data_IF_915081746848
#
_entry.id   IF_915081746848
#
_cell.length_a   1.000
_cell.length_b   1.000
_cell.length_c   1.000
_cell.angle_alpha   90.00
_cell.angle_beta   90.00
_cell.angle_gamma   90.00
#
_symmetry.space_group_name_H-M   'P 1'
#
loop_
_entity.id
_entity.type
_entity.pdbx_description
1 polymer ?
#
# COMPACT_ATOMS: atom_id res chain seq x y z
N UNK A 1 5.62 13.62 -20.49
CA UNK A 1 6.28 14.51 -21.41
C UNK A 1 6.18 15.59 -22.23
N UNK A 2 4.96 15.34 -23.18
CA UNK A 2 4.14 16.20 -23.85
C UNK A 2 3.93 17.55 -23.26
N UNK A 3 3.05 17.28 -22.22
CA UNK A 3 2.44 18.29 -21.33
C UNK A 3 3.38 19.08 -20.62
N UNK A 4 4.71 18.77 -19.89
CA UNK A 4 5.43 19.80 -19.76
C UNK A 4 6.17 20.59 -20.53
N UNK A 5 6.58 19.69 -21.99
CA UNK A 5 7.47 20.16 -23.05
C UNK A 5 6.16 21.68 -23.62
N UNK A 6 5.19 20.98 -23.77
CA UNK A 6 4.04 22.23 -24.06
C UNK A 6 3.78 23.43 -22.96
N UNK A 7 4.11 23.52 -21.72
CA UNK A 7 4.37 24.51 -20.92
C UNK A 7 5.94 25.31 -20.90
N UNK A 8 6.67 24.67 -20.74
CA UNK A 8 8.33 25.05 -20.93
C UNK A 8 7.93 26.02 -22.40
N UNK A 9 7.63 25.87 -23.46
CA UNK A 9 7.88 26.33 -24.38
C UNK A 9 6.65 27.13 -25.29
N UNK A 10 5.30 26.86 -24.64
CA UNK A 10 4.34 28.03 -24.52
C UNK A 10 5.09 29.34 -24.46
N UNK A 11 5.86 29.96 -24.20
CA UNK A 11 6.32 31.45 -24.28
C UNK A 11 6.44 32.03 -25.40
N UNK A 12 7.02 30.57 -26.48
CA UNK A 12 8.00 31.23 -27.63
C UNK A 12 6.70 31.79 -28.64
N UNK A 13 7.15 32.84 -29.21
CA UNK A 13 5.94 33.52 -30.40
C UNK A 13 6.18 32.47 -31.82
N UNK A 14 5.15 32.08 -31.75
CA UNK A 14 4.66 31.41 -33.47
C UNK A 14 5.16 29.94 -32.92
N UNK A 15 4.83 29.48 -31.31
CA UNK A 15 4.73 28.13 -30.93
C UNK A 15 3.47 27.58 -31.20
N UNK A 16 3.78 26.33 -32.05
CA UNK A 16 2.02 25.90 -31.86
C UNK A 16 2.06 24.60 -31.17
N UNK A 17 3.13 23.74 -30.71
CA UNK A 17 2.82 22.45 -30.21
C UNK A 17 4.10 22.02 -30.11
N UNK A 18 4.38 20.64 -29.00
CA UNK A 18 5.29 19.41 -28.83
C UNK A 18 3.99 18.08 -29.31
N UNK A 19 4.87 17.63 -30.25
CA UNK A 19 4.60 15.99 -30.33
C UNK A 19 5.57 14.95 -29.62
N UNK A 20 5.29 14.00 -28.80
CA UNK A 20 6.56 12.95 -28.96
C UNK A 20 6.13 11.44 -28.95
N UNK A 21 6.62 11.02 -30.08
CA UNK A 21 6.42 9.83 -30.22
C UNK A 21 7.54 9.02 -29.58
N UNK A 22 7.47 7.91 -29.09
CA UNK A 22 8.45 6.41 -28.91
C UNK A 22 8.14 5.61 -29.40
N UNK A 23 9.13 4.63 -29.89
CA UNK A 23 9.37 3.07 -29.87
C UNK A 23 10.09 2.72 -29.44
N UNK A 24 9.64 1.96 -28.26
CA UNK A 24 9.98 0.92 -27.21
C UNK A 24 11.04 -0.07 -27.64
N UNK A 25 12.01 -0.40 -27.27
CA UNK A 25 12.60 -1.71 -27.85
C UNK A 25 12.39 -2.48 -26.56
N UNK A 26 11.93 -3.89 -27.21
CA UNK A 26 11.42 -5.19 -26.22
C UNK A 26 12.90 -5.93 -26.38
N UNK A 27 13.55 -5.82 -25.62
CA UNK A 27 14.85 -6.70 -25.50
C UNK A 27 15.01 -7.60 -23.97
N UNK A 28 14.30 -9.09 -24.48
CA UNK A 28 14.81 -10.49 -23.02
C UNK A 28 13.38 -9.61 -22.20
N UNK A 29 12.24 -9.78 -22.59
CA UNK A 29 11.08 -9.69 -20.91
C UNK A 29 11.21 -8.79 -20.52
N UNK A 30 11.66 -7.19 -20.65
CA UNK A 30 11.42 -6.47 -19.62
C UNK A 30 11.18 -5.16 -20.63
N UNK A 31 10.31 -4.90 -20.60
CA UNK A 31 9.67 -3.08 -21.56
C UNK A 31 10.18 -1.83 -20.40
N UNK A 32 11.34 -1.81 -20.08
CA UNK A 32 11.99 -0.16 -20.05
C UNK A 32 11.56 0.63 -20.94
N UNK A 33 11.44 1.90 -20.25
CA UNK A 33 11.11 2.92 -21.09
C UNK A 33 12.23 3.12 -22.41
N UNK A 34 13.05 2.58 -22.37
CA UNK A 34 13.81 2.42 -23.57
C UNK A 34 13.27 2.19 -24.85
N UNK A 35 13.81 3.07 -25.40
CA UNK A 35 13.34 3.72 -27.07
C UNK A 35 14.36 4.53 -27.67
N UNK A 36 13.70 4.52 -29.14
CA UNK A 36 14.09 5.47 -29.63
C UNK A 36 12.90 6.81 -29.80
N UNK A 37 12.89 7.68 -29.13
CA UNK A 37 12.13 8.76 -28.69
C UNK A 37 12.41 9.89 -30.16
N UNK A 38 11.39 10.40 -30.33
CA UNK A 38 11.22 11.67 -31.44
C UNK A 38 10.32 12.49 -30.48
N UNK A 39 10.57 13.78 -30.72
CA UNK A 39 10.29 14.99 -30.62
C UNK A 39 10.18 16.01 -31.79
N UNK A 40 8.69 16.43 -31.66
CA UNK A 40 8.50 16.75 -33.26
C UNK A 40 7.85 18.09 -32.01
N UNK A 41 8.80 19.48 -32.28
CA UNK A 41 8.23 20.96 -32.12
C UNK A 41 7.87 21.49 -33.34
N UNK A 42 6.34 21.95 -33.21
CA UNK A 42 5.84 22.82 -34.22
C UNK A 42 5.32 24.13 -34.07
N UNK A 43 6.17 25.15 -35.37
CA UNK A 43 5.83 26.37 -35.10
C UNK A 43 4.98 26.58 -36.39
N UNK A 44 4.63 27.65 -36.29
CA UNK A 44 3.64 28.40 -37.35
C UNK A 44 4.78 28.14 -38.75
N UNK A 45 5.93 28.39 -38.80
CA UNK A 45 6.38 27.90 -40.18
C UNK A 45 7.17 27.37 -40.07
N UNK A 46 7.69 26.78 -38.96
CA UNK A 46 9.29 25.15 -38.70
C UNK A 46 8.53 24.40 -38.12
N UNK A 47 8.76 23.46 -38.41
CA UNK A 47 8.74 22.57 -37.56
C UNK A 47 10.57 21.67 -37.45
N UNK A 48 10.48 21.51 -36.07
CA UNK A 48 11.80 20.88 -35.28
C UNK A 48 11.54 19.44 -35.06
N UNK A 49 11.84 18.51 -35.41
CA UNK A 49 12.02 16.98 -35.17
C UNK A 49 13.81 16.20 -34.89
N UNK A 50 13.20 15.91 -33.35
CA UNK A 50 14.83 15.51 -32.50
C UNK A 50 14.23 14.16 -32.31
N UNK A 51 15.20 13.00 -32.91
CA UNK A 51 15.37 12.22 -32.30
C UNK A 51 16.64 11.51 -31.35
N UNK A 52 15.96 10.54 -30.31
CA UNK A 52 16.93 10.38 -29.22
C UNK A 52 16.99 8.86 -28.91
N UNK A 53 17.57 7.51 -28.70
CA UNK A 53 17.45 6.67 -28.24
C UNK A 53 17.84 6.46 -26.81
N UNK A 54 17.09 6.26 -25.86
CA UNK A 54 16.67 6.24 -24.50
C UNK A 54 17.32 5.04 -24.21
N UNK A 55 18.12 4.56 -23.47
CA UNK A 55 18.88 3.79 -23.16
C UNK A 55 18.66 3.25 -21.46
N UNK A 56 18.59 2.14 -21.26
CA UNK A 56 18.46 1.74 -19.73
C UNK A 56 19.44 2.29 -18.38
N UNK A 57 20.47 3.23 -18.90
CA UNK A 57 21.02 4.04 -18.30
C UNK A 57 20.61 5.49 -18.53
N UNK A 58 19.89 6.08 -19.62
CA UNK A 58 19.05 7.41 -19.48
C UNK A 58 17.92 7.17 -18.28
N UNK A 59 17.30 5.92 -17.88
CA UNK A 59 16.25 6.03 -17.07
C UNK A 59 16.67 5.77 -15.61
N UNK A 60 16.90 6.87 -14.98
CA UNK A 60 17.12 7.17 -13.53
C UNK A 60 15.65 6.54 -12.67
N UNK A 61 15.91 5.68 -11.81
CA UNK A 61 15.15 6.07 -10.49
C UNK A 61 14.70 7.07 -9.77
N UNK A 62 13.38 7.09 -9.64
CA UNK A 62 13.27 8.46 -8.79
C UNK A 62 14.35 8.52 -7.79
N UNK A 63 14.70 9.84 -7.41
CA UNK A 63 15.36 9.89 -6.36
C UNK A 63 15.02 10.05 -4.55
N UNK A 64 15.74 8.83 -3.69
CA UNK A 64 15.19 8.74 -2.56
C UNK A 64 16.41 9.39 -1.58
N UNK A 65 15.71 10.57 -0.79
CA UNK A 65 16.24 11.18 0.06
C UNK A 65 16.18 10.80 1.76
N UNK A 66 17.06 10.16 2.07
CA UNK A 66 17.51 9.81 3.48
C UNK A 66 18.16 11.17 4.40
N UNK A 67 17.06 11.60 5.36
CA UNK A 67 17.97 12.70 6.16
C UNK A 67 16.62 12.27 7.49
N UNK A 68 16.91 12.69 8.82
CA UNK A 68 16.40 12.72 9.81
C UNK A 68 15.04 13.40 9.41
N UNK A 69 13.48 13.41 10.31
CA UNK A 69 12.81 14.45 10.03
C UNK A 69 12.68 15.68 11.29
N UNK A 70 13.18 14.71 12.61
CA UNK A 70 13.03 15.32 14.09
C UNK A 70 14.34 15.27 14.75
N UNK A 71 14.92 16.11 15.13
CA UNK A 71 16.07 16.13 16.06
C UNK A 71 15.21 17.23 17.26
N UNK A 72 15.55 16.18 18.21
CA UNK A 72 15.84 16.97 19.45
C UNK A 72 17.16 17.61 20.06
N UNK A 73 17.30 19.07 20.22
CA UNK A 73 18.60 19.44 20.87
C UNK A 73 18.83 20.17 22.16
N UNK A 74 19.34 20.04 22.84
CA UNK A 74 19.73 19.78 23.97
C UNK A 74 20.88 21.59 24.25
N UNK A 75 20.48 23.00 24.13
CA UNK A 75 21.40 24.04 23.93
C UNK A 75 22.32 23.97 25.19
N UNK A 76 23.24 24.33 24.98
CA UNK A 76 24.35 23.95 26.34
C UNK A 76 24.82 25.65 26.23
N UNK A 77 24.60 26.39 25.31
CA UNK A 77 25.29 27.91 25.77
C UNK A 77 26.62 28.20 25.24
N UNK A 78 26.88 27.28 24.47
CA UNK A 78 28.64 27.34 23.93
C UNK A 78 28.70 27.88 22.93
N UNK A 79 29.11 28.39 22.26
CA UNK A 79 29.72 29.14 21.16
C UNK A 79 30.31 28.08 20.37
N UNK A 80 30.44 26.63 20.89
CA UNK A 80 31.46 25.98 20.00
C UNK A 80 30.26 24.92 19.55
N UNK A 81 28.64 25.31 19.98
CA UNK A 81 28.08 23.73 20.00
C UNK A 81 27.34 23.72 18.68
N UNK A 82 27.63 23.13 17.86
CA UNK A 82 27.12 22.35 16.50
C UNK A 82 26.25 21.16 16.47
N UNK A 83 25.38 21.09 15.69
CA UNK A 83 24.53 20.32 15.21
C UNK A 83 24.46 19.72 14.19
N UNK A 84 25.08 18.40 13.28
CA UNK A 84 24.75 17.97 12.53
C UNK A 84 23.92 17.54 11.84
N UNK A 85 23.43 18.10 10.75
CA UNK A 85 22.73 17.58 9.74
C UNK A 85 22.81 17.12 8.69
N UNK A 86 22.47 15.63 8.28
CA UNK A 86 23.03 14.49 7.20
C UNK A 86 21.96 14.19 6.59
N UNK A 87 22.11 15.03 4.96
CA UNK A 87 21.30 14.07 3.70
C UNK A 87 21.82 13.46 2.83
N UNK A 88 21.18 12.41 2.91
CA UNK A 88 21.68 11.33 1.22
C UNK A 88 20.87 11.27 0.41
N UNK A 89 21.58 10.90 -0.75
CA UNK A 89 20.62 10.63 -1.99
C UNK A 89 21.16 9.48 -2.51
N UNK A 90 20.61 8.67 -3.22
CA UNK A 90 21.45 7.45 -4.19
C UNK A 90 21.89 7.87 -5.53
N UNK A 91 23.22 7.51 -5.63
CA UNK A 91 24.36 7.94 -7.15
C UNK A 91 22.66 7.66 -8.49
N UNK A 92 22.91 8.87 -9.29
CA UNK A 92 23.86 9.32 -9.56
C UNK A 92 23.08 10.96 -9.08
N UNK A 93 22.14 10.83 -8.42
CA UNK A 93 21.69 12.49 -7.95
C UNK A 93 22.30 13.13 -6.46
N UNK A 94 22.26 14.52 -6.83
CA UNK A 94 23.04 15.42 -5.68
C UNK A 94 22.07 16.09 -5.16
N UNK A 95 22.25 16.47 -3.62
CA UNK A 95 21.46 17.27 -2.59
C UNK A 95 22.07 18.88 -2.27
N UNK A 96 21.47 19.33 -1.82
CA UNK A 96 21.62 20.68 -1.08
C UNK A 96 21.00 20.82 -0.18
N UNK A 97 21.53 21.79 0.74
CA UNK A 97 20.43 21.99 2.12
C UNK A 97 20.07 23.32 2.17
N UNK A 98 19.08 23.54 2.75
CA UNK A 98 18.48 25.23 2.44
C UNK A 98 17.97 25.46 3.90
N UNK A 99 17.83 26.55 4.10
CA UNK A 99 17.47 27.42 5.48
C UNK A 99 16.34 28.40 4.96
N UNK A 100 15.17 28.71 4.87
CA UNK A 100 14.19 29.61 4.59
C UNK A 100 14.60 29.78 3.16
N UNK A 101 14.68 28.97 1.89
CA UNK A 101 15.70 29.21 0.35
C UNK A 101 16.75 29.55 0.52
N UNK A 102 17.75 30.29 1.68
CA UNK A 102 19.02 30.01 1.51
C UNK A 102 19.66 28.65 1.40
N UNK A 103 20.60 28.69 0.56
CA UNK A 103 21.68 27.61 0.38
C UNK A 103 22.58 27.58 1.45
N UNK A 104 22.48 26.65 1.61
CA UNK A 104 23.95 25.78 3.10
C UNK A 104 24.97 25.49 2.56
N UNK A 105 26.08 25.95 3.11
CA UNK A 105 27.41 25.26 2.89
C UNK A 105 28.07 23.95 3.45
N UNK A 106 27.78 23.32 2.56
CA UNK A 106 27.67 21.60 3.60
C UNK A 106 28.44 20.89 2.99
N UNK A 107 29.27 19.91 3.91
CA UNK A 107 30.37 18.98 3.60
C UNK A 107 29.84 18.02 2.50
N UNK A 108 30.80 17.67 1.82
CA UNK A 108 30.55 16.47 0.60
C UNK A 108 31.42 15.14 1.15
N UNK A 109 30.16 14.34 1.41
CA UNK A 109 30.95 12.17 1.73
C UNK A 109 30.56 11.58 0.19
N UNK A 110 31.19 11.31 -0.59
CA UNK A 110 30.61 10.44 -2.13
C UNK A 110 31.14 8.84 -1.10
N UNK A 111 29.85 8.11 -1.21
CA UNK A 111 29.99 6.66 -1.30
C UNK A 111 29.76 6.36 -2.85
N UNK A 112 30.51 5.36 -3.35
CA UNK A 112 29.86 4.52 -4.68
C UNK A 112 28.79 4.64 -5.07
N UNK A 113 27.47 4.60 -4.00
CA UNK A 113 26.56 4.07 -4.17
C UNK A 113 25.42 4.99 -4.01
N UNK A 114 25.73 6.35 -3.28
CA UNK A 114 25.37 7.38 -2.06
C UNK A 114 26.08 8.58 -2.21
N UNK A 115 25.33 9.73 -2.58
CA UNK A 115 25.65 11.13 -2.42
C UNK A 115 25.39 11.92 -0.74
N UNK A 116 25.80 12.15 0.03
CA UNK A 116 25.77 12.97 0.88
C UNK A 116 26.33 14.10 1.27
N UNK A 117 25.36 14.94 2.12
CA UNK A 117 25.39 16.44 2.21
C UNK A 117 25.52 16.41 4.15
N UNK A 118 26.35 16.79 4.45
CA UNK A 118 26.68 17.43 6.26
C UNK A 118 26.90 19.03 6.56
N UNK A 119 25.64 19.05 6.97
CA UNK A 119 26.03 20.67 7.28
C UNK A 119 25.88 20.41 8.77
N UNK A 120 27.02 20.91 9.83
CA UNK A 120 27.08 21.62 11.17
C UNK A 120 26.33 22.95 11.28
N UNK A 121 24.99 22.83 11.62
CA UNK A 121 24.37 24.19 11.86
C UNK A 121 24.73 24.72 13.52
N UNK A 122 25.64 25.83 13.46
CA UNK A 122 26.15 26.68 15.01
C UNK A 122 24.70 26.87 15.64
N UNK A 123 25.20 26.62 16.65
CA UNK A 123 24.11 26.50 17.88
C UNK A 123 24.58 28.10 18.49
N UNK A 124 23.66 29.30 18.01
CA UNK A 124 23.97 30.67 18.87
C UNK A 124 23.55 30.48 20.44
N UNK A 125 23.36 31.85 20.74
CA UNK A 125 23.25 32.06 21.89
C UNK A 125 21.64 31.71 22.37
N UNK A 126 21.84 30.47 23.13
CA UNK A 126 20.37 30.02 23.58
C UNK A 126 19.29 30.76 24.24
N UNK A 127 18.06 30.76 23.32
CA UNK A 127 16.91 31.59 23.84
C UNK A 127 15.59 30.83 24.35
N UNK A 128 14.93 31.53 23.99
CA UNK A 128 13.40 30.67 24.40
C UNK A 128 13.50 29.18 23.29
N UNK A 129 12.50 28.28 23.52
CA UNK A 129 12.39 27.47 22.94
C UNK A 129 12.17 27.24 21.35
N UNK A 130 12.67 27.18 20.61
CA UNK A 130 12.24 27.68 19.30
C UNK A 130 12.80 26.46 18.18
N UNK A 131 11.55 26.33 17.05
CA UNK A 131 11.38 25.02 16.13
C UNK A 131 11.99 25.14 14.71
N UNK A 132 13.28 25.35 14.53
CA UNK A 132 13.51 25.07 13.33
C UNK A 132 13.59 24.42 12.25
N UNK A 133 13.24 24.84 10.90
CA UNK A 133 13.17 23.62 9.84
C UNK A 133 14.41 24.17 8.38
N UNK A 134 14.72 22.90 7.93
CA UNK A 134 15.70 22.41 7.00
C UNK A 134 14.89 21.94 6.25
N UNK A 135 15.14 21.99 5.15
CA UNK A 135 15.13 21.70 3.76
C UNK A 135 16.05 20.79 2.85
N UNK A 136 16.33 19.53 2.90
CA UNK A 136 17.60 18.90 1.82
C UNK A 136 16.68 19.03 0.44
N UNK A 137 16.98 19.39 -0.64
CA UNK A 137 16.27 19.19 -1.60
C UNK A 137 17.62 18.61 -2.72
N UNK A 138 17.36 17.83 -3.89
CA UNK A 138 17.92 17.19 -5.23
C UNK A 138 17.61 18.55 -6.00
N UNK A 139 19.01 18.45 -6.47
CA UNK A 139 19.61 19.23 -7.89
C UNK A 139 18.59 18.77 -9.36
N UNK A 140 18.07 20.17 -9.50
CA UNK A 140 17.45 19.94 -10.57
C UNK A 140 15.98 19.25 -10.55
N UNK A 141 15.47 18.63 -9.42
CA UNK A 141 14.21 17.88 -9.31
C UNK A 141 13.46 18.85 -7.84
N UNK A 142 12.23 18.51 -8.13
CA UNK A 142 11.45 18.99 -7.29
C UNK A 142 11.21 18.21 -5.64
N UNK A 143 12.09 16.82 -5.79
CA UNK A 143 12.32 15.86 -4.35
C UNK A 143 12.82 16.64 -3.83
N UNK A 144 12.43 16.89 -2.20
CA UNK A 144 12.30 17.41 -1.09
C UNK A 144 12.63 16.81 0.18
N UNK A 145 13.41 16.74 1.20
CA UNK A 145 12.88 16.07 2.96
C UNK A 145 13.12 17.30 3.49
N UNK A 146 12.09 17.58 4.57
CA UNK A 146 12.11 18.51 5.34
C UNK A 146 12.96 17.63 7.20
N UNK A 147 13.11 18.64 7.72
CA UNK A 147 14.30 18.22 9.08
C UNK A 147 13.93 19.36 9.84
N UNK A 148 13.36 19.21 11.53
CA UNK A 148 13.21 19.41 12.14
C UNK A 148 13.83 19.66 13.36
N UNK A 149 14.49 20.63 13.99
CA UNK A 149 15.28 20.80 14.83
C UNK A 149 14.41 21.74 16.01
N UNK A 150 14.02 20.98 16.95
CA UNK A 150 13.82 21.15 18.29
C UNK A 150 14.34 21.34 19.30
N UNK A 151 14.97 22.92 19.75
CA UNK A 151 16.06 23.68 20.31
C UNK A 151 15.74 23.74 21.79
N UNK A 152 15.95 23.47 22.36
CA UNK A 152 15.46 23.84 24.23
C UNK A 152 17.34 23.87 25.13
N UNK A 153 17.11 24.49 25.83
CA UNK A 153 18.22 24.26 27.44
C UNK A 153 17.88 23.31 28.11
N UNK A 154 16.08 22.68 28.75
CA UNK A 154 16.29 21.99 29.39
C UNK A 154 16.87 20.69 29.64
N UNK A 155 16.77 19.82 30.33
CA UNK A 155 17.56 18.88 30.68
C UNK A 155 16.63 17.50 30.02
N UNK A 156 17.30 16.54 29.25
CA UNK A 156 16.54 15.27 28.65
C UNK A 156 16.44 14.25 29.80
N UNK A 157 15.36 13.59 29.26
CA UNK A 157 14.73 12.42 30.28
C UNK A 157 14.82 11.26 29.13
N UNK A 158 14.77 10.96 28.03
CA UNK A 158 15.21 10.36 27.28
C UNK A 158 16.76 10.27 27.13
N UNK A 159 17.44 8.95 26.38
CA UNK A 159 18.76 8.94 26.21
C UNK A 159 18.79 7.52 25.35
N UNK A 160 19.19 7.51 24.16
CA UNK A 160 19.21 6.34 23.55
C UNK A 160 20.42 6.56 22.26
N UNK A 161 21.25 5.51 21.79
CA UNK A 161 21.98 5.46 20.07
C UNK A 161 21.25 5.63 19.53
N UNK A 162 19.82 5.47 19.20
CA UNK A 162 19.34 5.04 18.08
C UNK A 162 18.75 6.72 17.34
N UNK A 163 17.77 6.63 18.58
CA UNK A 163 16.73 7.97 18.51
C UNK A 163 17.18 9.56 19.32
N UNK A 164 18.83 8.90 19.45
CA UNK A 164 18.92 10.25 20.66
C UNK A 164 18.48 10.75 22.19
N UNK A 165 19.31 11.77 22.19
CA UNK A 165 18.59 12.27 23.74
C UNK A 165 16.91 13.45 23.64
N UNK A 166 16.24 13.45 24.10
CA UNK A 166 15.09 14.34 24.26
C UNK A 166 14.07 14.53 25.82
N UNK A 167 13.12 15.10 25.52
CA UNK A 167 12.39 15.56 26.49
C UNK A 167 11.15 14.86 26.41
N UNK A 168 11.05 14.80 27.77
CA UNK A 168 9.31 14.02 27.87
C UNK A 168 8.32 14.96 26.65
N UNK A 169 7.47 13.96 25.87
CA UNK A 169 6.70 14.59 24.71
C UNK A 169 7.58 14.78 23.70
N UNK A 170 9.07 15.08 23.44
CA UNK A 170 9.47 15.09 22.36
C UNK A 170 9.35 13.51 21.66
N UNK A 171 9.05 14.48 20.04
CA UNK A 171 9.53 13.27 19.29
C UNK A 171 10.99 13.18 18.09
N UNK A 172 11.44 12.01 18.59
CA UNK A 172 13.10 12.04 17.22
C UNK A 172 12.68 11.19 16.30
N UNK A 173 13.67 11.16 14.96
CA UNK A 173 13.08 10.43 13.82
C UNK A 173 14.56 9.68 13.92
N UNK A 174 14.78 8.21 13.65
CA UNK A 174 16.05 7.51 12.70
C UNK A 174 15.50 7.28 11.75
N UNK A 175 16.84 6.69 11.05
CA UNK A 175 16.90 6.10 9.54
C UNK A 175 16.20 4.70 9.67
N UNK A 176 16.00 4.10 8.57
CA UNK A 176 15.52 2.40 8.38
C UNK A 176 17.02 2.16 8.11
N UNK A 177 16.77 0.46 8.78
CA UNK A 177 17.98 -0.50 8.43
C UNK A 177 18.28 -0.29 7.22
N UNK A 178 19.54 -0.82 6.90
CA UNK A 178 20.29 -1.04 5.92
C UNK A 178 19.32 -1.81 5.05
N UNK A 179 19.72 -1.57 3.79
CA UNK A 179 18.35 -1.93 2.70
C UNK A 179 17.10 -1.62 2.92
N UNK A 180 16.39 -0.72 3.69
CA UNK A 180 14.98 -0.39 3.72
C UNK A 180 15.18 1.16 3.50
N UNK A 181 14.32 1.70 3.42
CA UNK A 181 14.14 2.91 3.14
C UNK A 181 12.61 3.82 3.82
N UNK A 182 12.23 5.10 4.32
CA UNK A 182 11.75 5.37 5.10
C UNK A 182 12.09 6.29 6.51
N UNK A 183 11.71 6.09 7.67
CA UNK A 183 11.88 6.85 8.80
C UNK A 183 11.15 5.73 10.06
N UNK A 184 11.94 5.50 10.87
CA UNK A 184 10.86 5.43 12.06
C UNK A 184 10.71 6.94 13.17
N UNK A 185 9.88 7.14 13.61
CA UNK A 185 8.99 8.25 14.84
C UNK A 185 9.25 7.90 15.86
N UNK A 186 9.62 8.00 16.88
CA UNK A 186 9.39 7.67 18.33
C UNK A 186 9.62 9.12 19.21
N UNK A 187 8.15 8.77 20.15
CA UNK A 187 8.19 9.64 20.99
C UNK A 187 8.81 9.61 22.41
N UNK A 188 9.26 10.52 22.86
CA UNK A 188 9.71 10.41 24.78
C UNK A 188 8.46 10.40 25.48
N UNK A 189 8.60 8.95 26.34
CA UNK A 189 7.84 8.79 27.32
C UNK A 189 7.98 8.22 28.57
N UNK A 190 7.85 8.39 29.70
CA UNK A 190 8.46 7.86 31.05
C UNK A 190 10.12 7.92 31.00
N UNK A 191 10.40 8.56 30.30
CA UNK A 191 12.30 8.25 30.01
C UNK A 191 12.67 7.72 29.54
N UNK A 192 12.12 7.28 28.33
CA UNK A 192 12.26 5.93 27.21
C UNK A 192 11.69 6.28 25.88
N UNK A 193 11.80 6.07 24.70
CA UNK A 193 11.50 6.04 23.36
C UNK A 193 10.49 5.12 23.22
N UNK A 194 9.18 5.51 23.13
CA UNK A 194 8.16 4.64 22.06
C UNK A 194 8.06 4.58 20.68
N UNK A 195 8.57 4.11 20.23
CA UNK A 195 8.25 4.04 18.64
C UNK A 195 6.80 4.16 18.72
N UNK A 196 6.08 4.99 17.68
CA UNK A 196 4.59 5.99 17.58
C UNK A 196 4.60 5.35 16.16
N UNK A 197 5.56 5.78 14.82
CA UNK A 197 5.55 5.37 13.88
C UNK A 197 6.97 4.72 13.02
N UNK A 198 6.21 3.78 11.99
CA UNK A 198 6.98 2.74 11.48
C UNK A 198 6.81 2.92 10.24
N UNK A 199 7.71 3.87 8.99
CA UNK A 199 7.28 3.87 7.80
C UNK A 199 8.15 2.80 6.92
N UNK A 200 9.34 2.40 7.38
CA UNK A 200 10.14 1.25 6.66
C UNK A 200 9.88 0.42 5.83
N UNK A 201 10.22 0.48 4.49
CA UNK A 201 9.97 -0.25 3.65
C UNK A 201 11.10 -0.80 2.86
N UNK A 202 10.65 -2.17 2.19
CA UNK A 202 12.61 -2.95 2.06
C UNK A 202 12.76 -2.23 0.05
N UNK A 203 13.87 -1.41 0.30
CA UNK A 203 14.06 -0.55 -1.19
C UNK A 203 13.52 -1.26 -2.47
N UNK A 204 13.64 -2.31 -2.64
CA UNK A 204 13.69 -2.89 -4.02
C UNK A 204 12.13 -2.79 -4.33
N UNK A 205 11.19 -3.05 -2.73
CA UNK A 205 9.61 -3.17 -3.07
C UNK A 205 9.41 -1.56 -3.51
N UNK A 206 10.02 -1.07 -2.25
CA UNK A 206 9.71 0.69 -2.80
C UNK A 206 9.60 1.35 -4.11
N UNK A 207 10.77 0.91 -4.75
CA UNK A 207 11.27 0.98 -6.01
C UNK A 207 10.15 0.45 -7.54
N UNK A 208 9.64 -0.62 -7.06
CA UNK A 208 8.32 -1.44 -7.73
C UNK A 208 7.31 -0.72 -7.30
N UNK A 209 6.67 -0.16 -6.47
CA UNK A 209 6.01 0.71 -6.04
C UNK A 209 5.69 1.97 -7.16
N UNK A 210 6.90 2.82 -7.04
CA UNK A 210 7.44 4.23 -7.70
C UNK A 210 6.89 3.77 -9.24
N UNK A 211 7.16 2.67 -9.76
CA UNK A 211 6.86 1.91 -11.39
C UNK A 211 5.64 1.96 -11.26
N UNK A 212 4.99 0.86 -10.31
CA UNK A 212 3.71 0.83 -10.57
C UNK A 212 2.44 2.11 -10.83
N UNK A 213 2.78 3.05 -10.36
CA UNK A 213 1.99 4.12 -10.35
C UNK A 213 1.52 4.66 -11.70
N UNK A 214 2.76 4.44 -12.50
CA UNK A 214 2.91 4.76 -14.23
C UNK A 214 2.39 3.46 -14.68
N UNK A 215 2.58 2.30 -14.66
CA UNK A 215 2.08 1.48 -14.96
C UNK A 215 1.30 1.10 -16.18
N UNK A 216 1.70 0.60 -17.66
CA UNK A 216 1.25 0.69 -19.03
C UNK A 216 0.81 -1.13 -19.06
N UNK A 217 -0.31 -0.81 -19.82
CA UNK A 217 -1.04 -2.41 -19.90
C UNK A 217 -0.05 -3.59 -20.31
N UNK A 218 0.69 -2.93 -21.26
CA UNK A 218 1.94 -3.32 -22.26
C UNK A 218 2.67 -4.18 -21.06
N UNK A 219 2.72 -3.49 -19.91
CA UNK A 219 4.28 -3.66 -19.39
C UNK A 219 3.71 -4.47 -17.87
N UNK A 220 2.91 -4.96 -18.11
CA UNK A 220 2.41 -5.45 -16.61
C UNK A 220 3.01 -7.08 -16.91
N UNK A 221 2.79 -7.80 -17.87
CA UNK A 221 3.65 -9.24 -17.79
C UNK A 221 5.04 -9.22 -17.00
N UNK A 222 5.80 -8.41 -17.74
CA UNK A 222 6.74 -8.42 -17.38
C UNK A 222 7.55 -7.40 -15.88
N UNK A 223 6.14 -6.66 -15.48
CA UNK A 223 6.53 -5.71 -14.37
C UNK A 223 6.12 -7.00 -13.20
N UNK A 224 5.02 -8.11 -13.47
CA UNK A 224 4.55 -8.91 -12.49
C UNK A 224 5.41 -9.99 -12.43
N UNK A 225 6.09 -10.74 -13.15
CA UNK A 225 7.33 -10.74 -13.20
C UNK A 225 8.42 -10.77 -12.31
N UNK A 226 8.66 -9.71 -12.51
CA UNK A 226 10.04 -9.22 -11.92
C UNK A 226 9.71 -9.40 -10.41
N UNK A 227 8.56 -8.62 -9.92
CA UNK A 227 7.69 -8.19 -8.50
C UNK A 227 8.08 -9.57 -8.07
N UNK A 228 7.49 -11.37 -8.33
CA UNK A 228 7.24 -12.07 -7.97
C UNK A 228 8.75 -12.47 -7.82
N UNK A 229 10.03 -12.79 -8.81
CA UNK A 229 11.27 -12.90 -8.55
C UNK A 229 11.32 -12.67 -7.71
N UNK A 230 11.64 -11.12 -7.18
CA UNK A 230 12.33 -10.24 -6.45
C UNK A 230 11.79 -10.41 -4.92
N UNK A 231 10.47 -10.84 -4.47
CA UNK A 231 9.55 -11.46 -3.56
C UNK A 231 10.40 -12.76 -3.06
N UNK A 232 10.43 -13.54 -4.16
CA UNK A 232 10.84 -14.93 -3.89
C UNK A 232 12.27 -14.48 -3.01
N UNK A 233 13.16 -13.57 -3.72
CA UNK A 233 14.64 -14.09 -3.33
C UNK A 233 14.33 -13.29 -1.37
N UNK A 234 13.61 -12.28 -1.34
CA UNK A 234 13.43 -11.61 -0.13
C UNK A 234 12.59 -11.77 0.73
N UNK A 235 11.83 -13.19 0.76
CA UNK A 235 10.66 -13.55 1.55
C UNK A 235 11.31 -13.58 2.52
N UNK A 236 12.11 -14.10 3.57
CA UNK A 236 11.56 -13.64 4.71
C UNK A 236 11.83 -12.27 5.57
N UNK A 237 12.91 -11.35 4.62
CA UNK A 237 12.23 -9.51 5.05
C UNK A 237 11.04 -9.50 4.53
N UNK A 238 10.56 -9.47 3.66
CA UNK A 238 9.33 -9.39 3.47
C UNK A 238 7.75 -9.50 4.40
N UNK A 239 8.13 -10.96 4.74
CA UNK A 239 7.24 -11.82 6.07
C UNK A 239 7.44 -10.86 7.36
N UNK A 240 8.53 -10.66 7.78
CA UNK A 240 8.66 -9.42 9.31
C UNK A 240 8.54 -8.33 8.74
N UNK A 241 7.77 -7.56 7.58
CA UNK A 241 7.80 -6.26 7.36
C UNK A 241 6.19 -5.82 6.87
N UNK A 242 5.40 -5.93 8.17
CA UNK A 242 4.37 -5.18 7.75
C UNK A 242 3.71 -4.02 7.01
N UNK A 243 4.64 -3.14 7.11
CA UNK A 243 4.88 -2.30 5.90
C UNK A 243 5.75 -2.39 4.49
N UNK A 244 6.22 -3.85 4.54
CA UNK A 244 6.23 -4.48 2.80
C UNK A 244 5.26 -4.77 2.72
N UNK A 245 4.74 -5.60 3.49
CA UNK A 245 3.62 -5.89 3.04
C UNK A 245 2.42 -5.46 2.17
N UNK A 246 2.21 -3.90 3.41
CA UNK A 246 0.98 -2.93 2.87
C UNK A 246 1.44 -2.22 1.44
N UNK A 247 2.91 -2.19 1.02
CA UNK A 247 3.40 -1.78 0.13
C UNK A 247 3.00 -2.89 -0.99
N UNK A 248 3.06 -4.18 -0.42
CA UNK A 248 3.39 -5.15 -1.72
C UNK A 248 1.57 -4.92 -2.19
N UNK A 249 0.71 -5.76 -1.35
CA UNK A 249 -0.74 -5.05 -1.46
C UNK A 249 -1.14 -3.80 -2.42
N UNK A 250 -0.80 -2.55 -2.05
CA UNK A 250 -0.57 -1.66 -2.54
C UNK A 250 -0.34 -1.47 -4.58
N UNK A 251 1.06 -2.31 -4.70
CA UNK A 251 1.32 -2.58 -6.11
C UNK A 251 0.47 -3.27 -6.80
N UNK A 252 -0.09 -4.57 -6.17
CA UNK A 252 -1.28 -5.13 -6.47
C UNK A 252 -2.56 -4.25 -6.82
N UNK A 253 -2.80 -3.73 -6.07
CA UNK A 253 -4.14 -3.41 -6.30
C UNK A 253 -3.77 -1.60 -7.53
N UNK A 254 -2.70 -1.40 -7.56
CA UNK A 254 -2.31 -0.48 -8.84
C UNK A 254 -2.65 -1.50 -10.09
N UNK A 255 -1.99 -2.57 -10.05
CA UNK A 255 -2.10 -3.48 -11.63
C UNK A 255 -3.76 -3.73 -11.42
N UNK A 256 -4.42 -3.75 -10.66
CA UNK A 256 -6.02 -4.47 -10.31
C UNK A 256 -6.69 -3.25 -11.10
N UNK A 257 -6.30 -2.00 -10.59
CA UNK A 257 -6.80 -0.64 -10.92
C UNK A 257 -6.98 -0.54 -12.86
N UNK A 258 -5.57 -0.98 -13.07
CA UNK A 258 -5.74 -0.77 -14.48
C UNK A 258 -6.45 -1.56 -15.76
N UNK A 259 -7.79 -0.50 -16.31
CA UNK A 259 -9.06 -0.78 -16.64
C UNK A 259 -8.99 -1.79 -18.03
N UNK A 260 -7.97 -1.38 -18.73
CA UNK A 260 -8.32 -2.35 -19.95
C UNK A 260 -7.14 -3.69 -19.73
N UNK A 261 -6.74 -3.90 -19.05
CA UNK A 261 -5.65 -5.07 -18.85
C UNK A 261 -6.65 -6.79 -18.62
N UNK A 262 -6.30 -7.09 -19.37
CA UNK A 262 -6.44 -8.87 -19.61
C UNK A 262 -5.48 -9.78 -18.87
N UNK A 263 -5.95 -10.38 -18.25
CA UNK A 263 -5.13 -11.42 -17.16
C UNK A 263 -5.69 -12.69 -18.21
N UNK A 264 -4.05 -12.87 -18.48
CA UNK A 264 -3.96 -14.10 -19.01
C UNK A 264 -3.01 -14.86 -18.06
N UNK A 265 -2.91 -16.35 -18.30
CA UNK A 265 -1.94 -17.40 -17.80
C UNK A 265 -0.52 -16.93 -16.88
N UNK A 266 0.69 -16.24 -17.37
CA UNK A 266 1.59 -15.79 -16.53
C UNK A 266 1.43 -14.81 -15.84
N UNK A 267 0.27 -13.38 -15.83
CA UNK A 267 0.51 -12.78 -15.02
C UNK A 267 0.07 -12.95 -14.02
N UNK A 268 -1.91 -13.69 -14.12
CA UNK A 268 -2.83 -14.21 -12.76
C UNK A 268 -1.49 -15.50 -11.79
N UNK A 269 -0.59 -15.98 -12.69
CA UNK A 269 0.56 -17.15 -11.89
C UNK A 269 1.64 -16.18 -10.95
N UNK A 270 2.37 -15.07 -11.55
CA UNK A 270 3.35 -14.16 -11.04
C UNK A 270 2.45 -13.42 -9.99
N UNK A 271 0.98 -13.43 -10.17
CA UNK A 271 0.38 -12.43 -8.80
C UNK A 271 0.32 -13.34 -7.95
N UNK A 272 -0.50 -14.56 -8.04
CA UNK A 272 -0.47 -15.48 -7.17
C UNK A 272 0.76 -16.01 -6.26
N UNK A 273 1.72 -15.61 -7.04
CA UNK A 273 3.01 -16.60 -6.73
C UNK A 273 3.39 -14.88 -5.33
N UNK A 274 3.15 -13.85 -5.64
CA UNK A 274 3.42 -12.82 -5.06
C UNK A 274 2.40 -12.72 -3.64
N UNK A 275 1.01 -13.04 -3.76
CA UNK A 275 0.12 -12.71 -2.78
C UNK A 275 0.26 -14.40 -1.78
N UNK A 276 0.68 -15.47 -2.47
CA UNK A 276 1.15 -16.73 -1.30
C UNK A 276 1.98 -16.35 -0.72
N UNK A 277 3.39 -15.77 -1.01
CA UNK A 277 4.42 -15.26 0.10
C UNK A 277 3.79 -14.46 1.00
N UNK A 278 2.96 -13.24 0.93
CA UNK A 278 2.14 -12.26 1.54
C UNK A 278 1.32 -12.87 2.83
N UNK A 279 0.42 -13.93 2.44
CA UNK A 279 -0.36 -14.64 2.97
C UNK A 279 0.44 -15.75 3.86
N UNK A 280 1.47 -16.35 3.60
CA UNK A 280 2.38 -17.51 4.37
C UNK A 280 2.26 -17.11 5.65
N UNK A 281 2.13 -18.48 6.47
CA UNK A 281 2.06 -18.61 8.02
C UNK A 281 3.51 -17.42 8.75
N UNK A 282 4.47 -17.49 7.63
CA UNK A 282 5.98 -16.37 8.59
C UNK A 282 5.24 -15.12 8.82
N UNK A 283 4.13 -14.72 7.59
CA UNK A 283 3.92 -13.18 7.44
C UNK A 283 2.57 -12.64 8.66
N UNK A 284 2.37 -13.55 9.28
CA UNK A 284 0.99 -13.54 10.51
C UNK A 284 1.28 -12.54 11.43
N UNK A 285 2.49 -12.28 11.68
CA UNK A 285 2.71 -10.99 12.82
C UNK A 285 3.00 -9.69 12.15
N UNK A 286 3.61 -9.78 11.41
CA UNK A 286 3.21 -8.27 9.95
C UNK A 286 2.10 -7.99 9.91
N UNK A 287 1.16 -9.14 9.30
CA UNK A 287 -0.73 -8.95 9.36
C UNK A 287 -1.37 -8.22 10.48
N UNK A 288 -0.62 -9.08 11.69
CA UNK A 288 -1.11 -8.96 12.78
C UNK A 288 -0.87 -7.44 13.59
N UNK A 289 0.59 -6.70 12.83
CA UNK A 289 0.44 -5.49 13.24
C UNK A 289 -0.37 -4.61 12.31
N UNK A 290 -0.38 -4.65 11.24
CA UNK A 290 -1.35 -3.89 9.95
C UNK A 290 -2.75 -4.27 10.54
N UNK A 291 -3.52 -5.59 11.27
CA UNK A 291 -4.58 -5.05 11.89
C UNK A 291 -5.09 -4.75 12.95
N UNK A 292 -3.56 -4.47 14.01
CA UNK A 292 -3.91 -3.79 15.16
C UNK A 292 -4.17 -2.80 15.01
N UNK A 293 -4.17 -1.74 13.78
CA UNK A 293 -4.60 0.35 13.58
C UNK A 293 -6.01 -0.31 12.40
N UNK A 294 -7.20 0.10 13.54
CA UNK A 294 -8.51 -0.01 12.88
C UNK A 294 -8.62 0.76 11.52
N UNK A 295 -7.87 1.60 11.28
CA UNK A 295 -8.47 2.28 10.11
C UNK A 295 -6.99 1.43 8.77
N UNK A 296 -6.36 0.94 9.03
CA UNK A 296 -5.75 0.36 7.85
C UNK A 296 -6.43 -0.76 7.42
N UNK A 297 -6.48 -0.31 6.21
CA UNK A 297 -7.25 -1.16 4.91
C UNK A 297 -6.75 -2.47 4.31
N UNK A 298 -5.53 -2.68 4.58
CA UNK A 298 -4.59 -3.77 3.79
C UNK A 298 -5.20 -5.24 3.75
N UNK A 299 -6.02 -5.62 4.70
CA UNK A 299 -6.25 -6.52 4.52
C UNK A 299 -7.74 -7.01 3.06
N UNK A 300 -8.48 -5.62 3.61
CA UNK A 300 -9.19 -5.19 2.29
C UNK A 300 -9.16 -4.88 0.99
N UNK A 301 -8.16 -4.33 0.90
CA UNK A 301 -7.36 -3.78 -0.41
C UNK A 301 -7.05 -4.98 -1.16
N UNK A 302 -6.08 -6.37 -0.08
CA UNK A 302 -5.74 -7.27 -1.00
C UNK A 302 -6.65 -7.99 -1.52
N UNK A 303 -8.09 -8.55 -0.65
CA UNK A 303 -8.70 -8.83 -1.21
C UNK A 303 -9.74 -8.23 -2.58
N UNK A 304 -10.08 -7.17 -2.25
CA UNK A 304 -10.25 -6.30 -3.68
C UNK A 304 -9.60 -5.82 -5.01
N UNK A 305 -8.14 -5.71 -4.53
CA UNK A 305 -7.11 -6.34 -5.46
C UNK A 305 -7.38 -7.81 -6.24
N UNK A 306 -7.26 -9.15 -5.47
CA UNK A 306 -7.93 -10.11 -6.18
C UNK A 306 -9.07 -10.56 -6.95
N UNK A 307 -10.01 -9.62 -6.45
CA UNK A 307 -11.83 -9.71 -6.73
C UNK A 307 -11.56 -9.09 -8.21
N UNK A 308 -11.09 -7.97 -8.32
CA UNK A 308 -10.61 -7.03 -9.50
C UNK A 308 -9.83 -7.94 -10.42
N UNK A 309 -8.37 -8.13 -10.20
CA UNK A 309 -7.79 -8.47 -11.05
C UNK A 309 -8.47 -10.32 -11.69
N UNK A 310 -9.49 -10.91 -10.58
CA UNK A 310 -9.94 -11.84 -11.06
C UNK A 310 -11.44 -11.94 -12.47
N UNK A 311 -11.34 -10.43 -12.46
CA UNK A 311 -12.71 -9.99 -13.13
C UNK A 311 -12.08 -10.01 -14.77
N UNK A 312 -10.71 -10.01 -14.68
CA UNK A 312 -10.01 -9.31 -15.53
C UNK A 312 -9.68 -10.76 -16.40
N UNK A 313 -9.95 -11.54 -16.05
CA UNK A 313 -9.06 -12.90 -16.66
C UNK A 313 -10.34 -13.27 -17.83
N UNK A 314 -9.08 -13.80 -18.83
CA UNK A 314 -9.44 -14.41 -20.10
C UNK A 314 -8.63 -15.95 -20.45
N UNK A 315 -9.54 -16.76 -20.25
CA UNK A 315 -9.17 -18.39 -20.66
C UNK A 315 -9.39 -19.34 -19.41
N UNK A 316 -9.05 -20.70 -19.59
CA UNK A 316 -9.24 -21.37 -18.82
C UNK A 316 -8.31 -22.48 -18.56
N UNK A 317 -7.49 -22.55 -17.07
CA UNK A 317 -6.23 -22.49 -16.86
C UNK A 317 -6.29 -23.28 -15.47
N UNK A 318 -5.87 -23.74 -14.88
CA UNK A 318 -5.55 -23.87 -13.17
C UNK A 318 -4.00 -23.74 -12.90
N UNK A 319 -3.90 -22.95 -11.50
CA UNK A 319 -2.84 -22.99 -10.70
C UNK A 319 -2.83 -23.69 -8.93
N UNK A 320 -1.72 -23.69 -8.68
CA UNK A 320 -1.84 -24.14 -7.27
C UNK A 320 -0.34 -23.67 -7.03
N UNK A 321 -0.45 -23.53 -5.23
CA UNK A 321 1.02 -22.66 -4.47
C UNK A 321 0.87 -23.91 -3.28
N UNK A 322 1.29 -23.39 -2.39
CA UNK A 322 1.32 -23.88 -1.49
C UNK A 322 0.02 -23.13 0.11
N UNK A 323 -0.60 -21.80 -0.50
CA UNK A 323 -1.59 -21.49 0.01
C UNK A 323 -2.56 -21.92 -0.74
N UNK A 324 -2.54 -21.41 -2.24
CA UNK A 324 -3.60 -21.03 -2.88
C UNK A 324 -4.26 -22.15 -3.95
N UNK A 325 -5.40 -22.63 -4.19
CA UNK A 325 -5.64 -23.24 -4.94
C UNK A 325 -6.50 -22.30 -6.56
N UNK A 326 -5.87 -22.11 -7.37
CA UNK A 326 -6.80 -21.51 -8.74
C UNK A 326 -7.41 -22.16 -9.30
N UNK A 327 -8.52 -22.17 -9.83
CA UNK A 327 -9.02 -22.93 -11.24
C UNK A 327 -9.97 -21.85 -11.53
N UNK A 328 -10.25 -22.31 -13.08
CA UNK A 328 -10.89 -21.07 -13.96
C UNK A 328 -11.30 -22.45 -15.38
N UNK A 329 -12.85 -22.44 -15.33
CA UNK A 329 -13.74 -23.64 -15.97
C UNK A 329 -14.76 -23.10 -16.71
N UNK A 330 -15.49 -23.44 -17.40
CA UNK A 330 -16.51 -23.48 -18.21
C UNK A 330 -17.51 -24.06 -17.84
N UNK A 331 -18.97 -23.78 -17.79
CA UNK A 331 -20.17 -24.91 -17.28
C UNK A 331 -21.42 -24.50 -17.38
N UNK A 332 -22.45 -25.85 -18.24
CA UNK A 332 -22.97 -25.74 -18.53
C UNK A 332 -24.63 -25.84 -17.47
N UNK A 333 -25.44 -25.42 -17.08
CA UNK A 333 -26.50 -25.28 -16.01
C UNK A 333 -26.15 -25.44 -14.36
N UNK A 334 -25.00 -26.34 -14.42
CA UNK A 334 -24.73 -26.75 -13.08
C UNK A 334 -23.21 -26.85 -12.98
N UNK A 335 -22.74 -26.53 -12.14
CA UNK A 335 -21.39 -26.19 -11.85
C UNK A 335 -20.69 -26.92 -10.39
N UNK A 336 -20.29 -27.77 -9.71
CA UNK A 336 -19.64 -28.72 -9.16
C UNK A 336 -18.20 -28.90 -8.82
N UNK A 337 -17.36 -27.95 -7.69
CA UNK A 337 -15.99 -28.17 -7.46
C UNK A 337 -15.97 -28.65 -5.67
N UNK A 338 -14.60 -29.31 -5.97
CA UNK A 338 -14.33 -29.81 -4.56
C UNK A 338 -12.88 -29.08 -4.48
N UNK A 339 -12.71 -27.66 -3.89
CA UNK A 339 -12.12 -26.90 -3.42
C UNK A 339 -10.91 -26.96 -2.62
N UNK A 340 -11.37 -27.70 -2.11
CA UNK A 340 -10.57 -28.48 -0.67
C UNK A 340 -11.26 -29.84 -0.03
N UNK A 341 -10.28 -30.90 0.74
CA UNK A 341 -11.24 -31.46 1.88
C UNK A 341 -12.18 -31.23 2.50
N UNK A 342 -12.53 -30.10 3.00
CA UNK A 342 -13.61 -29.24 3.16
C UNK A 342 -14.51 -28.45 2.94
N UNK A 343 -13.89 -27.99 1.62
CA UNK A 343 -14.31 -26.79 0.88
C UNK A 343 -15.45 -27.90 0.05
N UNK A 344 -16.57 -27.09 -0.64
CA UNK A 344 -16.67 -27.68 -1.99
C UNK A 344 -18.24 -26.65 -2.34
N UNK A 345 -18.10 -26.34 -3.37
CA UNK A 345 -18.94 -24.98 -4.06
C UNK A 345 -19.65 -26.43 -4.82
N UNK A 346 -21.05 -25.90 -4.94
CA UNK A 346 -22.41 -26.27 -5.99
C UNK A 346 -23.04 -25.33 -6.12
N UNK A 347 -23.41 -25.30 -7.18
CA UNK A 347 -24.09 -24.06 -7.64
C UNK A 347 -25.03 -25.30 -8.85
N UNK A 348 -26.32 -25.39 -8.40
CA UNK A 348 -27.28 -26.38 -9.15
C UNK A 348 -27.82 -25.48 -10.05
N UNK A 349 -28.70 -25.45 -11.31
CA UNK A 349 -29.45 -24.98 -11.84
C UNK A 349 -29.79 -23.32 -12.01
N UNK A 350 -28.41 -23.25 -12.91
CA UNK A 350 -28.38 -21.85 -13.32
C UNK A 350 -29.46 -21.15 -14.31
N UNK A 351 -29.75 -22.21 -15.12
CA UNK A 351 -30.00 -22.02 -16.89
C UNK A 351 -28.99 -21.20 -17.81
N UNK A 352 -27.71 -21.25 -17.61
CA UNK A 352 -26.42 -20.52 -18.18
C UNK A 352 -26.20 -22.17 -19.04
N UNK A 353 -25.95 -21.35 -20.27
CA UNK A 353 -24.56 -21.95 -21.11
C UNK A 353 -23.48 -21.62 -21.41
N UNK A 354 -22.34 -22.24 -21.57
CA UNK A 354 -21.23 -21.44 -21.63
C UNK A 354 -20.85 -20.79 -20.38
N UNK A 355 -21.36 -20.65 -19.28
CA UNK A 355 -21.27 -19.90 -18.46
C UNK A 355 -19.17 -20.10 -17.85
N UNK A 356 -18.76 -18.77 -17.88
CA UNK A 356 -16.84 -19.00 -17.22
C UNK A 356 -17.44 -18.68 -15.44
N UNK A 357 -16.01 -19.66 -14.43
CA UNK A 357 -16.60 -19.95 -13.51
C UNK A 357 -15.26 -19.61 -12.96
N UNK A 358 -14.33 -18.89 -11.83
CA UNK A 358 -12.90 -18.16 -11.17
C UNK A 358 -13.43 -18.49 -9.45
N UNK A 359 -12.65 -19.40 -9.76
CA UNK A 359 -12.28 -19.79 -7.82
C UNK A 359 -11.05 -19.82 -7.26
N UNK A 360 -11.30 -19.31 -6.40
CA UNK A 360 -9.71 -18.97 -6.04
C UNK A 360 -9.56 -19.32 -4.23
N UNK A 361 -9.43 -20.37 -3.74
CA UNK A 361 -9.08 -20.39 -2.60
C UNK A 361 -7.83 -20.38 -1.71
N UNK A 362 -8.12 -19.92 -0.65
CA UNK A 362 -6.86 -19.58 0.12
C UNK A 362 -7.08 -20.32 1.26
N UNK A 363 -5.88 -21.22 1.52
CA UNK A 363 -5.74 -21.88 2.70
C UNK A 363 -4.98 -21.26 4.06
N UNK A 364 -4.18 -20.09 4.11
CA UNK A 364 -4.10 -19.46 4.68
C UNK A 364 -4.54 -17.74 5.43
N UNK A 365 -5.39 -17.69 4.28
CA UNK A 365 -6.15 -16.07 4.40
C UNK A 365 -6.57 -15.59 6.45
N UNK A 366 -6.80 -17.00 6.99
CA UNK A 366 -7.15 -16.29 8.36
C UNK A 366 -5.84 -15.73 9.04
N UNK A 367 -4.25 -15.83 8.83
CA UNK A 367 -3.26 -14.53 9.20
C UNK A 367 -3.28 -13.31 8.91
N UNK A 368 -4.45 -13.49 7.81
CA UNK A 368 -4.73 -11.80 6.84
C UNK A 368 -5.54 -11.27 7.70
N UNK A 369 -6.83 -11.76 7.79
CA UNK A 369 -8.27 -10.98 8.28
C UNK A 369 -8.04 -11.18 9.93
N UNK A 370 -8.50 -9.36 9.75
CA UNK A 370 -8.77 -9.39 11.64
C UNK A 370 -9.59 -9.99 12.38
N UNK A 371 -8.96 -10.49 13.22
CA UNK A 371 -10.36 -11.73 14.32
C UNK A 371 -11.49 -10.42 14.22
N UNK A 372 -12.49 -11.12 14.05
CA UNK A 372 -13.71 -9.87 14.37
C UNK A 372 -14.17 -10.34 15.52
N UNK A 373 -13.51 -9.75 16.55
CA UNK A 373 -14.82 -9.93 17.87
C UNK A 373 -16.28 -9.96 18.09
N UNK A 374 -16.65 -10.41 16.68
CA UNK A 374 -18.38 -10.91 16.42
C UNK A 374 -19.01 -11.13 18.00
N UNK A 375 -19.69 -10.20 18.45
CA UNK A 375 -20.18 -11.20 19.84
C UNK A 375 -20.77 -11.97 19.76
N UNK A 376 -20.61 -13.26 19.50
CA UNK A 376 -20.82 -14.35 19.34
C UNK A 376 -21.04 -14.88 20.61
N UNK A 377 -22.43 -14.68 21.05
CA UNK A 377 -22.81 -15.28 22.72
C UNK A 377 -22.45 -16.84 22.32
N UNK A 378 -21.28 -16.97 22.79
CA UNK A 378 -21.22 -18.49 23.36
C UNK A 378 -22.32 -19.19 24.45
N UNK A 379 -23.22 -18.39 25.11
CA UNK A 379 -23.62 -19.14 26.06
C UNK A 379 -25.40 -19.43 25.10
N UNK A 380 -25.08 -19.40 23.44
CA UNK A 380 -26.19 -20.00 22.77
C UNK A 380 -25.89 -21.96 22.76
N UNK A 381 -24.68 -22.41 23.10
CA UNK A 381 -23.63 -23.45 22.73
C UNK A 381 -23.23 -23.54 24.65
N UNK A 382 -24.19 -24.68 25.07
CA UNK A 382 -23.62 -25.26 26.39
C UNK A 382 -22.14 -26.17 25.98
N UNK A 383 -21.30 -26.08 25.84
CA UNK A 383 -20.17 -26.50 25.99
C UNK A 383 -19.10 -26.56 26.97
N UNK A 384 -18.79 -27.10 28.09
CA UNK A 384 -18.16 -26.93 29.28
C UNK A 384 -17.33 -27.49 28.97
N UNK A 385 -16.42 -26.44 27.95
CA UNK A 385 -14.96 -27.09 27.40
C UNK A 385 -14.14 -25.53 27.58
N UNK A 386 -13.39 -25.51 28.48
CA UNK A 386 -12.39 -24.40 28.94
C UNK A 386 -11.81 -24.19 27.69
N UNK A 387 -11.81 -23.47 26.47
CA UNK A 387 -10.77 -23.38 26.21
C UNK A 387 -10.98 -22.22 25.56
N UNK A 388 -9.84 -20.90 25.29
CA UNK A 388 -9.92 -19.84 24.78
C UNK A 388 -10.26 -19.33 23.53
N UNK A 389 -11.00 -18.84 23.14
CA UNK A 389 -11.93 -18.27 21.75
C UNK A 389 -11.13 -18.89 20.81
N UNK A 390 -11.97 -20.05 20.12
CA UNK A 390 -12.27 -20.52 18.81
C UNK A 390 -12.22 -19.30 18.01
N UNK A 391 -10.74 -19.59 17.26
CA UNK A 391 -11.15 -18.69 15.63
C UNK A 391 -11.50 -19.33 14.48
N UNK A 392 -12.61 -18.78 14.21
CA UNK A 392 -13.32 -19.46 13.58
C UNK A 392 -12.82 -19.53 11.54
N UNK A 393 -11.65 -20.73 11.53
CA UNK A 393 -11.19 -20.63 10.69
C UNK A 393 -11.86 -21.31 9.47
N UNK A 394 -12.30 -19.88 8.51
CA UNK A 394 -12.67 -20.20 7.02
C UNK A 394 -11.60 -20.03 6.54
N UNK A 395 -11.83 -21.21 5.21
CA UNK A 395 -11.16 -20.50 4.14
C UNK A 395 -12.14 -19.60 3.18
N UNK A 396 -11.25 -18.99 2.61
CA UNK A 396 -12.10 -17.71 1.86
C UNK A 396 -11.77 -18.43 0.26
N UNK A 397 -13.06 -18.15 0.00
CA UNK A 397 -13.08 -18.85 -1.51
C UNK A 397 -14.04 -17.22 -2.09
N UNK A 398 -12.70 -17.17 -3.36
CA UNK A 398 -13.27 -15.94 -4.39
C UNK A 398 -13.74 -17.05 -5.48
N UNK A 399 -15.26 -16.22 -5.60
CA UNK A 399 -16.14 -17.24 -6.61
C UNK A 399 -16.58 -15.83 -7.96
N UNK A 400 -15.96 -16.03 -8.74
CA UNK A 400 -16.57 -15.35 -10.00
C UNK A 400 -17.54 -16.38 -10.99
N UNK A 401 -18.91 -15.97 -11.44
CA UNK A 401 -19.45 -16.21 -12.82
C UNK A 401 -20.84 -15.28 -13.13
N UNK A 402 -20.85 -15.64 -14.29
CA UNK A 402 -21.90 -14.29 -15.37
C UNK A 402 -22.63 -13.44 -14.45
N UNK A 403 -22.71 -13.29 -13.19
CA UNK A 403 -23.68 -12.45 -12.90
C UNK A 403 -23.13 -12.80 -11.01
N UNK A 404 -22.55 -13.47 -10.15
CA UNK A 404 -22.51 -14.03 -8.72
C UNK A 404 -21.40 -13.34 -8.39
N UNK A 405 -20.82 -12.46 -7.23
CA UNK A 405 -19.44 -12.48 -6.39
C UNK A 405 -19.81 -12.69 -5.18
N UNK A 406 -19.75 -14.23 -4.61
CA UNK A 406 -19.32 -14.53 -3.29
C UNK A 406 -18.56 -14.05 -2.52
N UNK A 407 -18.21 -13.87 -1.87
CA UNK A 407 -17.58 -13.80 -0.62
C UNK A 407 -18.75 -14.71 0.68
N UNK A 408 -17.51 -16.22 0.20
CA UNK A 408 -18.37 -16.94 1.74
C UNK A 408 -17.06 -17.46 2.94
N UNK A 409 -17.09 -17.42 4.11
CA UNK A 409 -16.66 -18.24 4.49
C UNK A 409 -17.16 -19.24 4.54
N UNK A 410 -16.54 -20.58 4.21
CA UNK A 410 -17.12 -21.74 3.62
C UNK A 410 -16.71 -22.78 5.09
N UNK A 411 -17.75 -22.75 6.04
CA UNK A 411 -17.39 -23.27 7.21
C UNK A 411 -16.77 -25.18 6.94
N UNK A 412 -15.53 -25.07 7.99
CA UNK A 412 -15.10 -26.90 7.72
C UNK A 412 -16.22 -28.31 7.74
N UNK A 413 -16.09 -29.29 7.34
CA UNK A 413 -16.58 -29.97 7.22
C UNK A 413 -17.10 -30.48 8.50
N UNK A 414 -16.15 -30.50 9.55
CA UNK A 414 -16.58 -31.08 10.86
C UNK A 414 -17.64 -30.08 11.60
N UNK A 415 -17.60 -29.05 11.49
CA UNK A 415 -17.96 -27.75 12.15
C UNK A 415 -19.52 -28.34 11.28
N UNK A 416 -19.78 -28.41 10.03
CA UNK A 416 -20.99 -28.48 8.79
C UNK A 416 -21.56 -29.82 10.05
N UNK A 417 -21.12 -31.41 10.01
CA UNK A 417 -21.18 -32.23 10.33
C UNK A 417 -22.08 -31.89 12.06
N UNK A 418 -21.53 -30.62 13.12
CA UNK A 418 -21.86 -30.02 14.17
C UNK A 418 -23.34 -29.16 14.54
N UNK A 419 -22.96 -28.70 13.14
CA UNK A 419 -24.75 -27.57 12.34
C UNK A 419 -25.55 -28.35 12.30
N UNK A 420 -25.43 -29.80 11.51
CA UNK A 420 -26.62 -30.84 10.39
C UNK A 420 -27.15 -31.22 11.56
N UNK A 421 -26.48 -31.25 12.69
CA UNK A 421 -26.75 -32.58 14.35
C UNK A 421 -27.84 -31.37 14.76
N UNK A 422 -28.43 -30.42 14.97
CA UNK A 422 -29.11 -29.56 15.16
C UNK A 422 -30.14 -28.46 14.20
N UNK A 423 -30.96 -28.82 13.46
CA UNK A 423 -31.89 -28.02 13.39
C UNK A 423 -33.26 -29.07 12.71
N UNK A 424 -34.95 -29.05 13.53
CA UNK A 424 -35.80 -28.71 12.86
C UNK A 424 -35.97 -27.56 12.23
N UNK A 425 -37.22 -28.20 10.80
CA UNK A 425 -37.59 -27.00 9.83
C UNK A 425 -38.35 -26.31 10.27
N UNK A 426 -38.88 -25.17 10.32
CA UNK A 426 -39.70 -24.39 9.99
C UNK A 426 -39.68 -23.12 8.54
N UNK A 427 -40.73 -22.80 8.06
CA UNK A 427 -40.70 -22.29 6.77
C UNK A 427 -40.88 -20.54 7.32
N UNK A 428 -40.61 -19.96 6.34
CA UNK A 428 -41.34 -18.49 6.17
C UNK A 428 -40.93 -17.41 5.57
N UNK A 429 -40.96 -17.12 4.28
CA UNK A 429 -41.10 -16.32 3.48
C UNK A 429 -40.53 -14.61 4.06
N UNK A 430 -39.70 -14.42 2.86
CA UNK A 430 -39.47 -13.01 2.37
C UNK A 430 -39.63 -11.52 3.48
N UNK A 431 -38.28 -11.45 2.79
CA UNK A 431 -38.83 -9.43 2.42
C UNK A 431 -37.17 -8.85 1.86
N UNK A 432 -37.77 -8.12 0.40
CA UNK A 432 -36.51 -7.00 0.41
C UNK A 432 -36.70 -5.13 0.89
N UNK A 433 -35.71 -4.66 0.94
CA UNK A 433 -35.42 -3.17 1.05
C UNK A 433 -34.30 -2.75 0.78
N UNK A 434 -33.87 -2.13 0.13
CA UNK A 434 -33.87 -0.69 -0.48
C UNK A 434 -33.71 0.40 0.47
N UNK A 435 -32.82 1.07 0.60
CA UNK A 435 -31.84 2.44 0.72
C UNK A 435 -31.99 4.04 0.42
N UNK A 436 -32.36 4.71 1.31
CA UNK A 436 -32.62 6.56 1.10
C UNK A 436 -31.19 7.35 1.64
N UNK A 437 -30.80 7.53 1.47
CA UNK A 437 -29.47 8.86 1.04
C UNK A 437 -29.94 9.62 2.33
N UNK A 438 -28.44 10.37 3.20
CA UNK A 438 -27.91 11.80 3.10
C UNK A 438 -27.87 12.04 4.27
N UNK A 439 -26.54 12.74 4.68
CA UNK A 439 -26.08 13.79 5.38
C UNK A 439 -24.99 13.91 6.32
N UNK A 440 -23.71 14.18 5.95
CA UNK A 440 -22.86 15.80 5.97
C UNK A 440 -21.56 15.53 7.48
N UNK A 441 -20.55 15.48 7.08
CA UNK A 441 -19.30 16.04 7.73
C UNK A 441 -18.95 16.57 9.23
N UNK A 442 -17.56 16.35 9.29
CA UNK A 442 -16.50 17.07 9.25
C UNK A 442 -15.00 16.33 9.61
N UNK A 443 -14.43 16.57 8.87
CA UNK A 443 -12.86 17.11 8.59
C UNK A 443 -11.41 16.91 9.56
N UNK A 444 -10.71 16.15 9.06
CA UNK A 444 -9.35 16.52 9.83
C UNK A 444 -8.02 15.33 8.85
N UNK A 445 -7.11 16.06 7.64
CA UNK A 445 -6.03 16.02 7.43
C UNK A 445 -5.99 14.29 6.75
N UNK A 446 -5.68 14.36 5.37
CA UNK A 446 -5.43 13.69 4.38
C UNK A 446 -5.10 13.56 2.95
N UNK A 447 -4.08 14.44 2.39
CA UNK A 447 -4.07 15.49 1.29
C UNK A 447 -3.63 14.94 -0.17
N UNK A 448 -3.41 13.61 -0.40
CA UNK A 448 -2.87 12.88 -1.81
C UNK A 448 -4.11 11.78 -2.74
N UNK A 449 -5.12 11.60 -2.07
CA UNK A 449 -6.18 10.40 -2.67
C UNK A 449 -6.93 11.03 -3.11
N UNK A 450 -7.58 12.03 -3.90
CA UNK A 450 -8.04 12.94 -4.52
C UNK A 450 -7.93 13.18 -5.96
N UNK A 451 -7.49 12.34 -7.13
CA UNK A 451 -7.56 12.27 -8.39
C UNK A 451 -7.72 10.96 -8.90
N UNK A 452 -8.67 9.90 -8.37
CA UNK A 452 -9.57 8.93 -9.72
C UNK A 452 -10.83 8.08 -8.93
N UNK A 453 -11.87 8.08 -9.32
CA UNK A 453 -13.18 8.15 -9.02
C UNK A 453 -13.77 6.49 -9.34
N UNK A 454 -13.88 6.31 -7.88
CA UNK A 454 -15.48 5.60 -7.38
C UNK A 454 -15.01 4.19 -6.57
N UNK A 455 -14.71 4.64 -5.49
CA UNK A 455 -14.24 3.72 -4.02
C UNK A 455 -15.65 3.08 -3.64
N UNK A 456 -15.97 1.57 -3.59
CA UNK A 456 -16.68 0.75 -3.17
C UNK A 456 -16.32 0.90 -1.46
N UNK A 457 -16.40 1.85 -0.67
CA UNK A 457 -16.38 2.34 0.70
C UNK A 457 -17.64 1.14 1.24
N UNK A 458 -17.73 0.27 2.46
CA UNK A 458 -18.28 -0.72 3.06
C UNK A 458 -17.85 0.13 4.44
N UNK A 459 -19.26 0.85 4.85
CA UNK A 459 -18.85 1.83 6.20
C UNK A 459 -20.06 0.63 7.55
N UNK A 460 -19.18 -0.03 8.29
CA UNK A 460 -19.73 -0.67 9.03
C UNK A 460 -20.02 0.17 10.42
N UNK A 461 -21.26 0.90 10.55
CA UNK A 461 -21.40 2.03 12.26
C UNK A 461 -22.22 0.65 13.34
N UNK A 462 -21.00 0.95 14.62
CA UNK A 462 -21.72 0.38 15.64
C UNK A 462 -22.61 0.97 16.24
N UNK A 463 -23.83 0.73 16.65
CA UNK A 463 -24.96 1.43 17.39
C UNK A 463 -24.72 1.81 18.96
N UNK A 464 -24.40 3.37 19.10
CA UNK A 464 -24.38 3.57 20.40
C UNK A 464 -25.42 3.18 21.20
N UNK A 465 -25.17 2.19 22.20
CA UNK A 465 -26.28 2.06 23.53
C UNK A 465 -26.74 3.69 23.94
N UNK A 466 -27.73 4.00 23.78
CA UNK A 466 -27.90 4.86 25.09
C UNK A 466 -30.08 4.42 25.11
N UNK A 467 -30.13 3.75 26.66
CA UNK A 467 -30.99 3.86 26.79
C UNK A 467 -31.92 5.39 27.61
N UNK A 468 -32.77 5.71 27.49
CA UNK A 468 -33.66 5.60 28.15
C UNK A 468 -35.56 6.36 27.18
N UNK A 469 -36.22 5.40 28.59
CA UNK A 469 -37.50 6.08 28.32
C UNK A 469 -38.39 7.08 27.42
N UNK A 470 -39.73 6.95 27.01
CA UNK A 470 -40.56 7.46 26.75
C UNK A 470 -41.30 7.37 25.62
N UNK A 471 -42.93 6.90 25.89
CA UNK A 471 -43.90 6.46 24.54
C UNK A 471 -44.67 7.32 24.08
N UNK A 472 -45.62 7.55 23.40
CA UNK A 472 -45.68 7.96 21.70
C UNK A 472 -46.32 8.98 21.06
N UNK A 473 -46.88 8.94 20.07
CA UNK A 473 -47.71 9.86 19.45
C UNK A 473 -46.86 10.84 18.34
N UNK A 474 -47.37 11.10 16.73
CA UNK A 474 -48.45 10.74 16.05
C UNK A 474 -48.48 11.80 15.00
N UNK A 475 -48.60 11.05 13.79
CA UNK A 475 -49.14 11.59 11.94
C UNK A 475 -48.42 12.84 11.62
N UNK A 476 -47.41 12.91 10.41
CA UNK A 476 -48.10 13.20 9.09
C UNK A 476 -47.20 14.28 8.52
N UNK A 477 -46.77 13.57 7.00
CA UNK A 477 -46.36 14.21 5.91
C UNK A 477 -47.11 15.65 5.23
N UNK A 478 -46.51 16.56 5.07
CA UNK A 478 -46.57 17.11 3.77
C UNK A 478 -45.14 16.66 2.96
#
# INVERSE_FOLDING_TARGET
MEAVLNTEYGGITGFIGVSVTGFRYEKADVVLDIGLYQCTLMGDVLQFRQERDVTGDDIKPPPIIVSKSHIPVRCLGTEAQTVPLECCVQSPFKVKWFKDSLALDAGVTENGNSFCRTYAYPLEACGEPTSLTFTCKVDDLDYRRVTTLSISEEPFTCEDDEYGDGREGEQSSTECPLGQVGENIAKCENGKWILVEDTCVIRVIKELLDSSEGLQVEDVPSFVEKLSEEIKVIKNDVTQSPNTISTIVEILGNIAFIDTLVVNQPVIENVLQTVDVIIGEDSRESWTALNGNENNNASSDLLGSMELLSDKINGTFTFETDAILFDTSTFDNSFYANLNNSVVLDIPNTGFSNASITTITFSTLNNVMPVRSSSFNTSLFNTNNTDPVNVLNAAVVLIKGFFILVFGTLFDSKIRSILTRKSPTTSTGSNTTRSTSGGISSTGLNWFHRLRGRRYVYHTSEAANSASAGAPESFSNI
#
